data_IF_813676454324
#
_entry.id   IF_813676454324
#
_cell.length_a   1.000
_cell.length_b   1.000
_cell.length_c   1.000
_cell.angle_alpha   90.00
_cell.angle_beta   90.00
_cell.angle_gamma   90.00
#
_symmetry.space_group_name_H-M   'P 1'
#
loop_
_entity.id
_entity.type
_entity.pdbx_description
1 polymer ?
#
# COMPACT_ATOMS: atom_id res chain seq x y z
N UNK A 1 -21.70 -10.41 -4.23
CA UNK A 1 -22.73 -9.68 -4.73
C UNK A 1 -22.71 -7.89 -4.02
N UNK A 2 -22.16 -7.55 -4.93
CA UNK A 2 -22.70 -5.49 -4.67
C UNK A 2 -24.13 -4.95 -4.75
N UNK A 3 -24.61 -4.61 -3.40
CA UNK A 3 -25.82 -4.30 -3.62
C UNK A 3 -26.38 -3.56 -4.97
N UNK A 4 -27.95 -3.44 -4.91
CA UNK A 4 -28.26 -2.95 -6.34
C UNK A 4 -28.20 -1.08 -6.37
N UNK A 5 -28.15 -0.52 -5.13
CA UNK A 5 -27.25 0.35 -4.42
C UNK A 5 -25.94 0.95 -5.24
N UNK A 6 -24.62 0.41 -5.17
CA UNK A 6 -23.62 0.12 -5.61
C UNK A 6 -23.52 0.01 -6.89
N UNK A 7 -24.02 -0.66 -7.46
CA UNK A 7 -24.60 -0.38 -9.12
C UNK A 7 -24.86 0.32 -9.85
N UNK A 8 -25.76 1.26 -9.03
CA UNK A 8 -26.25 2.25 -9.42
C UNK A 8 -25.62 3.51 -9.16
N UNK A 9 -24.92 3.69 -8.09
CA UNK A 9 -23.46 4.90 -7.46
C UNK A 9 -22.11 4.87 -8.53
N UNK A 10 -22.00 3.29 -9.17
CA UNK A 10 -21.11 3.45 -10.24
C UNK A 10 -20.62 4.50 -11.39
N UNK A 11 -21.78 4.32 -11.81
CA UNK A 11 -21.52 5.31 -13.12
C UNK A 11 -21.99 6.59 -12.39
N UNK A 12 -22.79 7.39 -11.37
CA UNK A 12 -22.60 8.74 -10.99
C UNK A 12 -21.14 8.92 -10.75
N UNK A 13 -20.93 8.10 -9.60
CA UNK A 13 -19.07 8.64 -9.26
C UNK A 13 -18.38 8.16 -10.67
N UNK A 14 -18.49 7.84 -11.78
CA UNK A 14 -17.36 7.76 -12.75
C UNK A 14 -17.40 9.40 -13.75
N UNK A 15 -18.82 9.68 -13.24
CA UNK A 15 -19.35 11.20 -13.76
C UNK A 15 -18.45 12.55 -13.22
N UNK A 16 -18.24 11.84 -11.68
CA UNK A 16 -17.94 13.29 -10.87
C UNK A 16 -16.11 12.73 -10.63
N UNK A 17 -15.64 11.51 -10.18
CA UNK A 17 -14.53 11.48 -10.96
C UNK A 17 -13.63 11.64 -12.31
N UNK A 18 -13.36 13.31 -12.40
CA UNK A 18 -12.65 13.15 -13.74
C UNK A 18 -10.94 13.27 -14.02
N UNK A 19 -10.58 12.20 -12.98
CA UNK A 19 -8.85 12.03 -12.89
C UNK A 19 -8.03 12.59 -14.46
N UNK A 20 -7.36 13.39 -14.66
CA UNK A 20 -6.24 13.92 -15.66
C UNK A 20 -6.84 12.96 -17.23
N UNK A 21 -7.79 13.49 -17.61
CA UNK A 21 -7.95 12.71 -18.91
C UNK A 21 -7.04 12.80 -20.67
N UNK A 22 -5.92 13.16 -20.19
CA UNK A 22 -5.19 13.50 -21.47
C UNK A 22 -4.02 12.46 -20.98
N UNK A 23 -3.76 11.83 -22.23
CA UNK A 23 -2.37 10.97 -22.41
C UNK A 23 -0.97 11.50 -21.45
N UNK A 24 -1.02 13.26 -21.77
CA UNK A 24 0.02 13.57 -21.48
C UNK A 24 -0.37 13.13 -19.61
N UNK A 25 -0.97 14.19 -18.73
CA UNK A 25 -1.62 13.86 -17.90
C UNK A 25 -1.56 13.03 -16.69
N UNK A 26 -1.97 11.69 -17.23
CA UNK A 26 -1.28 10.09 -17.12
C UNK A 26 -0.13 10.01 -17.58
N UNK A 27 0.17 10.08 -18.40
CA UNK A 27 2.08 9.83 -18.50
C UNK A 27 2.77 10.95 -17.54
N UNK A 28 2.46 11.97 -16.92
CA UNK A 28 3.43 12.63 -16.07
C UNK A 28 3.03 12.23 -14.54
N UNK A 29 1.96 11.75 -14.52
CA UNK A 29 1.01 11.35 -13.32
C UNK A 29 2.18 9.92 -12.98
N UNK A 30 2.21 8.57 -13.80
CA UNK A 30 3.02 7.49 -14.10
C UNK A 30 4.34 8.18 -13.51
N UNK A 31 4.61 9.23 -14.56
CA UNK A 31 6.23 9.53 -14.36
C UNK A 31 6.76 9.29 -12.76
N UNK A 32 5.69 10.08 -11.80
CA UNK A 32 6.47 10.65 -10.68
C UNK A 32 6.25 9.76 -10.18
N UNK A 33 5.29 8.79 -10.27
CA UNK A 33 5.32 7.49 -9.12
C UNK A 33 6.80 6.59 -9.59
N UNK A 34 7.33 6.71 -10.53
CA UNK A 34 8.49 6.08 -11.36
C UNK A 34 9.82 6.92 -10.76
N UNK A 35 10.01 8.28 -10.73
CA UNK A 35 10.60 9.24 -10.11
C UNK A 35 11.08 9.01 -8.92
N UNK A 36 9.79 8.86 -8.26
CA UNK A 36 10.22 9.01 -6.78
C UNK A 36 10.60 7.47 -5.98
N UNK A 37 10.62 6.54 -6.90
CA UNK A 37 10.94 4.83 -7.17
C UNK A 37 9.94 4.39 -5.63
N UNK A 38 8.47 4.96 -5.80
CA UNK A 38 7.49 4.57 -4.66
C UNK A 38 7.27 3.33 -5.15
N UNK A 39 6.98 2.80 -6.22
CA UNK A 39 6.79 1.61 -6.86
C UNK A 39 8.36 0.69 -7.04
N UNK A 40 9.08 1.19 -6.75
CA UNK A 40 10.35 0.48 -6.68
C UNK A 40 10.12 -0.82 -5.74
N UNK A 41 11.12 -2.05 -6.30
CA UNK A 41 11.40 -3.46 -5.56
C UNK A 41 12.13 -3.21 -4.23
N UNK A 42 13.24 -2.36 -4.72
CA UNK A 42 14.21 -1.90 -4.43
C UNK A 42 14.46 -1.58 -2.90
N UNK A 43 14.97 -2.06 -1.82
CA UNK A 43 14.73 -1.37 -0.57
C UNK A 43 15.67 -0.10 -0.51
N UNK A 44 17.05 0.04 -0.59
CA UNK A 44 17.51 1.22 -0.87
C UNK A 44 17.24 1.89 -2.13
N UNK A 45 17.09 3.29 -2.71
CA UNK A 45 17.37 4.11 -4.09
C UNK A 45 18.42 4.49 -3.65
N UNK A 46 19.39 4.99 -5.02
CA UNK A 46 20.26 5.55 -5.07
C UNK A 46 20.28 7.26 -4.67
N UNK A 47 18.73 7.92 -4.74
CA UNK A 47 18.94 9.17 -3.72
C UNK A 47 18.78 9.17 -2.61
N UNK A 48 18.94 7.69 -1.68
CA UNK A 48 18.28 7.41 0.12
C UNK A 48 19.46 7.24 0.28
N UNK A 49 19.64 7.50 1.63
CA UNK A 49 20.69 7.80 2.90
C UNK A 49 20.83 6.11 3.16
N UNK A 50 21.72 5.66 2.48
CA UNK A 50 22.28 4.43 2.91
C UNK A 50 23.20 3.75 4.48
N UNK A 51 23.63 4.68 5.21
CA UNK A 51 24.14 4.62 6.57
C UNK A 51 22.74 5.40 7.15
N UNK A 52 21.63 5.95 6.68
CA UNK A 52 20.79 6.12 7.82
C UNK A 52 19.58 4.73 7.88
N UNK A 53 19.96 3.92 6.98
CA UNK A 53 19.14 2.92 6.96
C UNK A 53 20.03 1.69 7.39
N UNK A 54 21.30 1.83 7.54
CA UNK A 54 22.45 0.82 8.17
C UNK A 54 21.61 1.49 9.64
N UNK A 55 22.11 2.44 10.56
CA UNK A 55 21.80 2.78 11.36
C UNK A 55 19.80 2.50 11.74
N UNK A 56 18.85 2.49 11.27
CA UNK A 56 17.44 1.85 11.26
C UNK A 56 17.15 0.92 11.45
N UNK A 57 18.47 -0.15 10.53
CA UNK A 57 18.49 -1.40 10.68
C UNK A 57 19.28 -2.41 12.32
N UNK A 58 19.87 -1.23 12.16
CA UNK A 58 21.13 -1.52 13.15
C UNK A 58 20.04 -1.34 14.95
N UNK A 59 19.34 -0.36 14.62
CA UNK A 59 18.75 -0.02 16.36
C UNK A 59 16.87 -0.89 15.99
N UNK A 60 16.55 -1.56 15.07
CA UNK A 60 15.72 -2.67 15.01
C UNK A 60 16.32 -3.83 15.47
N UNK A 61 17.01 -4.30 14.78
CA UNK A 61 17.60 -5.81 15.21
C UNK A 61 18.22 -5.49 16.81
N UNK A 62 18.78 -4.57 17.33
CA UNK A 62 19.28 -4.18 18.64
C UNK A 62 17.77 -4.69 19.48
N UNK A 63 16.69 -3.78 19.32
CA UNK A 63 15.35 -3.73 19.70
C UNK A 63 14.98 -5.61 19.83
N UNK A 64 14.89 -5.96 18.44
CA UNK A 64 14.35 -7.23 18.12
C UNK A 64 15.20 -8.61 18.55
N UNK A 65 16.22 -8.72 19.03
CA UNK A 65 17.30 -9.55 19.46
C UNK A 65 17.01 -10.55 18.54
N UNK A 66 17.15 -10.35 17.14
CA UNK A 66 16.83 -11.78 16.22
C UNK A 66 18.01 -12.79 16.85
N UNK A 67 17.25 -14.49 16.67
CA UNK A 67 18.60 -15.26 17.12
C UNK A 67 18.07 -16.35 15.74
N UNK A 68 19.79 -16.88 14.96
CA UNK A 68 19.20 -17.38 13.61
C UNK A 68 19.02 -16.75 12.35
N UNK A 69 18.92 -17.70 11.51
CA UNK A 69 18.61 -17.33 10.16
C UNK A 69 17.16 -16.46 9.97
N UNK A 70 16.41 -17.32 10.72
CA UNK A 70 14.58 -17.19 10.15
C UNK A 70 14.36 -15.83 11.01
N UNK A 71 14.93 -15.96 11.83
CA UNK A 71 14.35 -14.49 12.82
C UNK A 71 15.02 -13.07 12.16
N UNK A 72 16.46 -13.16 11.80
CA UNK A 72 17.38 -12.06 11.34
C UNK A 72 16.39 -11.86 9.87
N UNK A 73 15.97 -12.59 9.21
CA UNK A 73 15.31 -12.58 7.71
C UNK A 73 13.94 -11.98 7.94
N UNK A 74 13.10 -11.98 9.78
CA UNK A 74 12.14 -11.78 9.70
C UNK A 74 12.20 -10.00 10.02
N UNK A 75 13.28 -9.46 10.97
CA UNK A 75 13.88 -8.48 10.81
C UNK A 75 14.17 -8.09 10.29
N UNK A 76 14.64 -8.34 8.91
CA UNK A 76 15.21 -7.26 8.02
C UNK A 76 13.87 -6.67 7.28
N UNK A 77 13.07 -8.11 6.94
CA UNK A 77 11.37 -7.64 6.16
C UNK A 77 10.79 -6.45 7.29
N UNK A 78 10.90 -6.44 8.39
CA UNK A 78 10.48 -5.30 8.77
C UNK A 78 11.36 -3.97 8.89
N UNK A 79 12.74 -3.92 8.58
CA UNK A 79 13.57 -2.79 8.18
C UNK A 79 12.43 -2.12 6.37
N UNK A 80 13.07 -3.26 5.91
CA UNK A 80 12.72 -2.88 4.19
C UNK A 80 11.36 -2.71 4.41
N UNK A 81 10.56 -3.09 5.04
CA UNK A 81 8.51 -2.55 4.86
C UNK A 81 8.73 -1.06 5.61
N UNK A 82 9.55 -0.93 7.02
CA UNK A 82 9.41 0.52 7.72
C UNK A 82 10.06 1.50 6.33
N UNK A 83 11.31 1.03 5.77
CA UNK A 83 11.90 2.33 5.12
C UNK A 83 10.81 2.24 3.62
N UNK A 84 10.29 1.36 3.09
CA UNK A 84 9.45 1.95 2.05
C UNK A 84 8.15 2.94 2.55
N UNK A 85 7.83 2.15 4.04
CA UNK A 85 6.77 3.23 4.31
C UNK A 85 7.30 4.39 4.62
N UNK A 86 8.43 4.74 4.94
CA UNK A 86 8.94 6.41 5.24
C UNK A 86 8.97 7.11 4.09
N UNK A 87 9.96 6.20 2.76
CA UNK A 87 9.35 7.30 1.39
C UNK A 87 8.61 7.00 1.12
N UNK A 88 7.30 6.28 1.42
CA UNK A 88 5.96 6.90 1.11
C UNK A 88 5.47 7.60 1.46
N UNK A 89 6.04 7.95 3.50
CA UNK A 89 4.94 9.27 3.60
C UNK A 89 6.24 10.51 2.91
N UNK A 90 7.08 10.28 2.82
CA UNK A 90 7.96 11.97 2.03
C UNK A 90 7.17 11.93 1.27
N UNK A 91 6.80 10.79 0.10
CA UNK A 91 5.98 11.41 -0.83
C UNK A 91 4.39 12.11 -0.83
N UNK A 92 4.09 11.14 -0.04
CA UNK A 92 2.89 12.24 0.70
C UNK A 92 2.77 13.42 1.06
N UNK A 93 3.99 13.53 1.40
CA UNK A 93 4.40 15.32 1.99
C UNK A 93 4.71 16.27 1.01
N UNK A 94 5.26 15.73 0.11
CA UNK A 94 5.86 16.27 -1.27
C UNK A 94 4.71 16.70 -1.82
N UNK A 95 3.85 15.81 -2.30
CA UNK A 95 2.49 15.76 -2.88
C UNK A 95 1.70 17.00 -2.39
N UNK A 96 1.64 17.09 -1.30
CA UNK A 96 0.81 17.73 -0.27
C UNK A 96 1.09 19.26 -0.31
N UNK A 97 2.84 19.38 -0.46
CA UNK A 97 3.73 20.49 -0.24
C UNK A 97 2.89 21.19 -1.68
N UNK A 98 3.00 20.95 -2.69
CA UNK A 98 2.79 20.89 -4.08
C UNK A 98 1.29 21.45 -4.36
N UNK A 99 0.37 20.55 -3.59
CA UNK A 99 -0.86 21.20 -4.06
C UNK A 99 -1.43 22.29 -3.39
N UNK A 100 -1.01 22.30 -1.95
CA UNK A 100 -1.13 23.40 -0.68
C UNK A 100 -0.28 24.75 -1.65
N UNK A 101 0.73 24.68 -2.23
CA UNK A 101 1.32 26.25 -3.21
C UNK A 101 0.74 26.58 -4.12
N UNK A 102 0.09 25.16 -5.11
CA UNK A 102 -0.65 25.93 -6.17
C UNK A 102 -2.29 26.24 -5.73
N UNK A 103 -2.73 25.59 -4.73
CA UNK A 103 -4.27 26.31 -4.49
C UNK A 103 -3.89 28.12 -3.66
N UNK A 104 -3.03 28.27 -3.36
CA UNK A 104 -2.57 29.29 -2.76
C UNK A 104 -1.83 29.91 -3.64
N UNK A 105 -1.56 29.68 -5.44
CA UNK A 105 -1.46 31.01 -6.28
C UNK A 105 -2.87 31.02 -7.30
N UNK A 106 -3.37 30.26 -7.03
CA UNK A 106 -5.31 30.15 -7.81
C UNK A 106 -6.25 30.76 -6.84
N UNK A 107 -5.89 31.57 -5.91
CA UNK A 107 -6.62 32.28 -4.98
C UNK A 107 -7.70 31.56 -4.83
N UNK A 108 -7.89 29.88 -4.76
CA UNK A 108 -8.99 29.12 -4.13
C UNK A 108 -8.64 28.59 -2.92
N UNK A 109 -9.01 28.95 -2.03
CA UNK A 109 -9.13 28.27 -0.45
C UNK A 109 -9.58 26.83 -0.04
N UNK A 110 -10.47 26.05 -0.86
CA UNK A 110 -10.42 25.17 -1.04
C UNK A 110 -10.13 24.22 -2.27
N UNK A 111 -8.98 23.36 -2.20
CA UNK A 111 -9.41 22.27 -3.49
C UNK A 111 -8.71 21.17 -2.68
N UNK A 112 -9.91 20.51 -2.59
CA UNK A 112 -10.19 19.25 -1.72
C UNK A 112 -9.97 18.06 -2.87
N UNK A 113 -10.44 18.18 -4.39
CA UNK A 113 -10.63 17.01 -5.14
C UNK A 113 -9.10 16.86 -5.56
N UNK A 114 -8.19 17.47 -5.87
CA UNK A 114 -6.90 16.91 -6.68
C UNK A 114 -6.11 16.08 -5.88
N UNK A 115 -5.63 16.26 -5.03
CA UNK A 115 -5.08 15.52 -3.71
C UNK A 115 -5.63 14.27 -3.60
N UNK A 116 -6.89 14.01 -3.64
CA UNK A 116 -7.51 12.91 -3.10
C UNK A 116 -7.23 12.00 -4.04
N UNK A 117 -7.04 11.83 -5.10
CA UNK A 117 -6.59 10.77 -5.96
C UNK A 117 -4.92 10.12 -5.93
N UNK A 118 -4.27 10.88 -5.65
CA UNK A 118 -2.85 10.97 -5.19
C UNK A 118 -3.07 10.28 -4.42
N UNK A 119 -3.08 10.73 -2.94
CA UNK A 119 -3.50 10.22 -1.93
C UNK A 119 -3.92 8.86 -1.53
N UNK A 120 -5.02 8.77 -2.21
CA UNK A 120 -6.05 7.63 -2.86
C UNK A 120 -5.15 6.41 -3.23
N UNK A 121 -4.47 6.65 -4.34
CA UNK A 121 -2.75 6.10 -4.99
C UNK A 121 -1.93 5.54 -3.67
N UNK A 122 -1.37 6.39 -2.96
CA UNK A 122 -0.37 6.26 -1.72
C UNK A 122 -0.97 5.08 -0.65
N UNK A 123 -2.38 5.37 -0.35
CA UNK A 123 -3.03 4.49 0.53
C UNK A 123 -2.97 3.41 0.25
N UNK A 124 -3.47 3.07 -0.87
CA UNK A 124 -2.91 1.59 -1.87
C UNK A 124 -1.51 0.88 -1.17
N UNK A 125 -0.44 1.45 -1.23
CA UNK A 125 0.88 1.53 -1.04
C UNK A 125 1.09 0.90 0.26
N UNK A 126 0.56 1.72 1.04
CA UNK A 126 0.65 2.02 2.63
C UNK A 126 0.16 0.38 3.27
N UNK A 127 -0.75 0.19 2.83
CA UNK A 127 -1.86 -1.08 3.64
C UNK A 127 -0.88 -2.14 3.59
N UNK A 128 -0.78 -2.70 2.19
CA UNK A 128 0.45 -3.63 1.95
C UNK A 128 1.71 -3.56 2.57
N UNK A 129 2.12 -2.63 2.79
CA UNK A 129 3.36 -2.39 3.63
C UNK A 129 3.67 -2.16 4.88
N UNK A 130 2.37 -1.55 5.30
CA UNK A 130 1.71 -1.96 6.85
C UNK A 130 1.65 -3.54 7.56
N UNK A 131 1.28 -4.13 6.34
CA UNK A 131 0.16 -5.92 6.61
C UNK A 131 1.65 -6.42 6.41
N UNK A 132 2.65 -6.32 5.75
CA UNK A 132 3.95 -6.83 5.51
C UNK A 132 4.76 -6.12 6.39
N UNK A 133 4.81 -5.29 7.38
CA UNK A 133 5.46 -5.06 8.54
C UNK A 133 4.85 -5.81 9.88
N UNK A 134 3.56 -5.54 9.99
CA UNK A 134 2.74 -6.62 10.99
C UNK A 134 3.19 -7.87 10.98
N UNK A 135 3.21 -8.34 9.83
CA UNK A 135 3.05 -9.94 9.91
C UNK A 135 4.43 -10.49 9.96
N UNK A 136 5.49 -9.70 9.29
CA UNK A 136 6.73 -9.89 9.82
C UNK A 136 7.29 -9.83 11.50
N UNK A 137 6.82 -9.07 12.28
CA UNK A 137 6.87 -8.63 13.57
C UNK A 137 6.19 -9.73 14.00
N UNK A 138 4.51 -10.63 13.81
CA UNK A 138 3.95 -11.50 14.70
C UNK A 138 4.71 -12.64 14.51
N UNK A 139 5.13 -13.00 13.44
CA UNK A 139 5.51 -14.43 12.95
C UNK A 139 7.41 -14.63 14.23
N UNK A 140 7.62 -13.07 13.76
CA UNK A 140 9.14 -12.88 14.98
C UNK A 140 8.80 -13.10 16.42
N UNK A 141 7.97 -12.45 16.94
CA UNK A 141 7.13 -12.98 18.38
C UNK A 141 6.96 -14.50 17.98
N UNK A 142 6.48 -14.64 17.66
CA UNK A 142 6.12 -16.30 17.52
C UNK A 142 6.93 -16.89 17.74
N UNK A 143 8.04 -16.96 16.91
CA UNK A 143 9.45 -17.71 16.72
C UNK A 143 9.96 -17.34 18.47
N UNK A 144 10.61 -16.20 18.73
CA UNK A 144 10.38 -15.69 20.29
C UNK A 144 10.33 -16.45 21.42
N UNK A 145 8.71 -16.48 21.15
CA UNK A 145 8.04 -17.13 22.22
C UNK A 145 7.77 -18.65 22.25
N UNK A 146 8.23 -19.06 21.31
CA UNK A 146 8.17 -20.84 21.09
C UNK A 146 9.88 -21.28 21.84
N UNK A 147 10.95 -19.80 21.24
CA UNK A 147 11.98 -20.13 22.17
C UNK A 147 12.45 -20.16 23.47
N UNK A 148 11.44 -19.08 23.84
CA UNK A 148 11.10 -19.05 25.20
C UNK A 148 10.36 -20.04 26.11
N UNK A 149 9.60 -21.17 25.23
CA UNK A 149 9.38 -22.05 25.88
C UNK A 149 7.89 -21.83 26.50
N UNK A 150 7.62 -20.87 25.61
CA UNK A 150 5.95 -20.37 25.91
C UNK A 150 4.99 -21.12 24.48
N UNK A 151 4.21 -21.70 25.23
CA UNK A 151 2.89 -22.09 24.13
C UNK A 151 2.13 -21.32 23.07
N UNK A 152 2.84 -21.46 22.03
CA UNK A 152 2.31 -20.35 21.09
C UNK A 152 1.33 -21.79 20.04
N UNK A 153 0.18 -20.84 19.66
CA UNK A 153 -0.65 -21.42 19.09
C UNK A 153 -0.69 -21.72 17.32
N UNK A 154 -0.27 -22.52 16.46
CA UNK A 154 -0.09 -22.56 15.46
C UNK A 154 -1.21 -21.18 14.01
N UNK A 155 -0.40 -20.95 13.38
CA UNK A 155 -1.46 -19.54 12.49
C UNK A 155 -2.32 -20.70 12.20
N UNK A 156 -3.90 -19.85 12.19
CA UNK A 156 -4.95 -20.76 11.50
C UNK A 156 -4.77 -20.11 10.07
N UNK A 157 -4.27 -21.33 9.56
CA UNK A 157 -4.81 -21.05 7.63
C UNK A 157 -6.24 -21.09 7.39
N UNK A 158 -7.16 -20.04 6.91
CA UNK A 158 -8.49 -20.22 6.79
C UNK A 158 -8.25 -19.95 4.87
N UNK A 159 -8.66 -21.97 4.43
CA UNK A 159 -8.97 -21.45 2.95
C UNK A 159 -9.97 -21.44 2.55
N UNK A 160 -10.19 -20.35 1.87
CA UNK A 160 -11.33 -19.80 1.01
C UNK A 160 -11.54 -19.71 -0.17
N UNK A 161 -12.24 -20.60 -0.43
CA UNK A 161 -12.08 -20.98 -1.75
C UNK A 161 -13.68 -19.94 -2.46
N UNK A 162 -13.40 -19.59 -3.14
CA UNK A 162 -14.02 -18.49 -3.97
C UNK A 162 -14.56 -19.62 -4.86
N UNK A 163 -15.65 -20.02 -5.33
CA UNK A 163 -16.56 -20.48 -6.39
C UNK A 163 -17.50 -18.91 -7.14
N UNK A 164 -16.55 -18.58 -8.04
CA UNK A 164 -17.76 -17.70 -8.84
C UNK A 164 -18.64 -18.76 -9.97
N UNK A 165 -19.75 -19.19 -9.24
CA UNK A 165 -20.58 -19.43 -9.86
C UNK A 165 -21.14 -18.76 -11.03
N UNK A 166 -20.39 -19.23 -12.66
CA UNK A 166 -21.38 -18.72 -13.57
C UNK A 166 -22.81 -19.28 -13.90
N UNK A 167 -23.60 -18.27 -13.37
CA UNK A 167 -24.85 -18.82 -13.75
C UNK A 167 -24.91 -18.37 -15.54
N UNK A 168 -24.76 -19.58 -16.91
CA UNK A 168 -24.75 -19.52 -17.42
C UNK A 168 -26.49 -19.52 -17.73
N UNK A 169 -26.80 -18.66 -18.41
CA UNK A 169 -28.36 -18.30 -18.42
C UNK A 169 -29.08 -19.34 -19.50
N UNK A 170 -29.31 -20.31 -19.25
CA UNK A 170 -30.39 -20.82 -20.38
C UNK A 170 -31.64 -20.07 -20.37
N UNK A 171 -32.20 -19.59 -20.95
CA UNK A 171 -33.54 -18.83 -20.88
C UNK A 171 -33.64 -17.44 -22.12
N UNK A 172 -33.73 -17.97 -23.37
CA UNK A 172 -34.67 -17.59 -24.07
C UNK A 172 -35.63 -18.42 -24.94
N UNK A 173 -36.58 -17.98 -24.58
CA UNK A 173 -38.16 -19.09 -24.89
C UNK A 173 -38.47 -17.90 -25.93
N UNK A 174 -39.38 -19.31 -26.70
CA UNK A 174 -40.10 -17.87 -27.29
C UNK A 174 -40.45 -16.94 -28.70
N UNK A 175 -40.39 -17.04 -29.63
CA UNK A 175 -41.95 -16.60 -30.65
C UNK A 175 -41.55 -16.60 -32.00
N UNK A 176 -42.30 -17.55 -32.73
CA UNK A 176 -42.64 -17.19 -34.01
C UNK A 176 -43.31 -18.58 -34.32
#
# INVERSE_FOLDING_TARGET
MATPARLAANPQNAILSTGPRTAEGKALACQNARTHGLLSRQVLLPDEDADYLAAVRQQLHAQLAPVGALETLLADDMVAAAWRLRRLHRVEAEVFAVERARLKSDGMESGVGVASDVLAKLSRYETPLKRAFYRALHELQRLQAVRAGQAVSPPVAVDVDVTVAHLDGSDEGDDA
#
